data_IF_992492950087
#
_entry.id   IF_992492950087
#
_cell.length_a   1.000
_cell.length_b   1.000
_cell.length_c   1.000
_cell.angle_alpha   90.00
_cell.angle_beta   90.00
_cell.angle_gamma   90.00
#
_symmetry.space_group_name_H-M   'P 1'
#
loop_
_entity.id
_entity.type
_entity.pdbx_description
1 polymer ?
#
# COMPACT_ATOMS: atom_id res chain seq x y z
N UNK A 1 3.30 5.09 -10.73
CA UNK A 1 3.42 5.87 -11.16
C UNK A 1 3.59 5.30 -12.66
N UNK A 2 4.16 4.16 -12.63
CA UNK A 2 4.51 2.64 -13.89
C UNK A 2 3.29 2.97 -14.82
N UNK A 3 1.81 1.72 -13.79
CA UNK A 3 1.05 1.97 -14.44
C UNK A 3 0.00 2.96 -14.77
N UNK A 4 -0.26 4.16 -14.32
CA UNK A 4 -0.43 5.37 -15.34
C UNK A 4 -0.04 6.05 -16.07
N UNK A 5 1.29 5.60 -16.32
CA UNK A 5 2.04 6.82 -17.04
C UNK A 5 2.30 5.81 -18.61
N UNK A 6 2.56 4.67 -18.37
CA UNK A 6 3.13 4.13 -19.43
C UNK A 6 2.56 2.84 -19.57
N UNK A 7 1.49 1.76 -18.71
CA UNK A 7 0.63 1.41 -19.08
C UNK A 7 -0.90 1.97 -19.78
N UNK A 8 -1.28 3.06 -19.26
CA UNK A 8 -2.60 4.03 -19.74
C UNK A 8 -2.11 5.11 -20.41
N UNK A 9 -0.79 5.12 -20.50
CA UNK A 9 -0.52 6.76 -21.10
C UNK A 9 0.46 6.31 -22.67
N UNK A 10 1.48 5.72 -22.79
CA UNK A 10 2.71 5.39 -24.00
C UNK A 10 2.01 4.14 -24.65
N UNK A 11 1.50 3.24 -23.93
CA UNK A 11 1.40 1.76 -24.29
C UNK A 11 2.54 0.72 -23.87
N UNK A 12 2.33 -0.59 -24.54
CA UNK A 12 3.23 -1.45 -24.26
C UNK A 12 4.00 -1.72 -25.83
N UNK A 13 5.40 -0.99 -25.51
CA UNK A 13 6.46 -0.78 -26.98
C UNK A 13 7.90 -0.94 -26.40
N UNK A 14 9.32 -1.97 -26.72
CA UNK A 14 10.29 -1.47 -26.86
C UNK A 14 10.64 -1.20 -25.49
N UNK A 15 11.31 -0.16 -25.26
CA UNK A 15 12.29 -0.42 -23.73
C UNK A 15 11.43 0.35 -22.46
N UNK A 16 9.99 0.96 -23.15
CA UNK A 16 9.13 1.38 -22.22
C UNK A 16 8.82 -0.02 -21.23
N UNK A 17 8.52 -1.30 -21.83
CA UNK A 17 8.44 -2.43 -20.89
C UNK A 17 9.84 -2.67 -19.51
N UNK A 18 10.88 -2.67 -20.15
CA UNK A 18 11.94 -2.40 -19.05
C UNK A 18 11.63 -1.15 -17.91
N UNK A 19 11.69 -0.19 -18.05
CA UNK A 19 11.38 1.04 -17.58
C UNK A 19 9.85 0.60 -16.49
N UNK A 20 8.97 0.23 -17.26
CA UNK A 20 7.70 -0.26 -16.43
C UNK A 20 8.07 -1.04 -15.11
N UNK A 21 8.53 -2.31 -15.15
CA UNK A 21 9.07 -3.35 -14.59
C UNK A 21 10.00 -3.00 -13.38
N UNK A 22 11.07 -2.02 -13.84
CA UNK A 22 11.42 -1.43 -12.87
C UNK A 22 11.17 -0.46 -11.77
N UNK A 23 10.31 0.24 -12.47
CA UNK A 23 9.50 1.21 -11.40
C UNK A 23 8.66 0.73 -10.70
N UNK A 24 7.34 -0.81 -11.37
CA UNK A 24 6.82 -1.28 -10.63
C UNK A 24 7.57 -1.91 -8.75
N UNK A 25 8.82 -2.64 -9.97
CA UNK A 25 9.75 -3.18 -8.58
C UNK A 25 10.13 -2.66 -7.28
N UNK A 26 10.31 -1.03 -7.73
CA UNK A 26 10.62 -0.09 -7.03
C UNK A 26 9.54 0.42 -6.11
N UNK A 27 8.41 0.49 -6.57
CA UNK A 27 6.95 0.27 -5.79
C UNK A 27 6.27 -0.59 -5.23
N UNK A 28 7.24 -1.82 -5.08
CA UNK A 28 6.90 -2.99 -3.96
C UNK A 28 7.69 -2.97 -2.76
N UNK A 29 8.80 -2.15 -2.64
CA UNK A 29 9.85 -1.82 -1.82
C UNK A 29 8.59 -1.08 -0.40
N UNK A 30 7.86 -0.36 -0.72
CA UNK A 30 7.13 0.60 -0.23
C UNK A 30 5.93 0.24 0.84
N UNK A 31 5.01 -1.38 0.11
CA UNK A 31 4.38 -1.47 0.82
C UNK A 31 4.81 -2.08 2.42
N UNK A 32 5.88 -3.28 2.28
CA UNK A 32 6.30 -3.56 3.97
C UNK A 32 6.74 -2.58 4.81
N UNK A 33 7.11 -1.01 4.27
CA UNK A 33 7.46 -0.17 5.15
C UNK A 33 6.26 0.69 5.55
N UNK A 34 5.21 0.39 5.01
CA UNK A 34 3.82 0.61 5.15
C UNK A 34 3.15 -0.02 6.12
N UNK A 35 3.09 -1.18 5.95
CA UNK A 35 3.18 -1.94 6.88
C UNK A 35 3.48 -1.86 8.39
N UNK A 36 4.84 -2.02 8.20
CA UNK A 36 5.49 -1.69 9.83
C UNK A 36 5.34 -0.34 10.57
N UNK A 37 5.22 0.45 9.41
CA UNK A 37 5.26 1.82 10.03
C UNK A 37 3.29 1.98 10.68
N UNK A 38 1.89 0.95 10.20
CA UNK A 38 0.82 1.09 11.24
C UNK A 38 1.36 0.05 12.05
N UNK A 39 2.04 -1.11 12.60
CA UNK A 39 2.57 -2.19 13.05
C UNK A 39 3.01 -1.23 14.69
N UNK A 40 3.94 -0.35 14.43
CA UNK A 40 4.72 0.62 15.04
C UNK A 40 3.72 1.63 15.95
N UNK A 41 3.54 2.64 14.64
CA UNK A 41 2.49 3.67 14.84
C UNK A 41 1.18 2.69 15.81
N UNK A 42 0.61 1.78 15.83
CA UNK A 42 -0.30 1.00 16.89
C UNK A 42 0.04 0.84 18.10
N UNK A 43 1.87 0.08 17.76
CA UNK A 43 2.84 -0.13 19.09
C UNK A 43 2.63 1.53 20.13
N UNK A 44 3.04 2.47 19.41
CA UNK A 44 3.13 3.55 20.33
C UNK A 44 1.80 4.53 20.57
N UNK A 45 0.89 4.17 20.38
CA UNK A 45 -0.81 4.95 20.18
C UNK A 45 -1.22 4.79 21.57
N UNK A 46 -1.53 5.61 21.68
CA UNK A 46 -2.62 5.98 23.79
C UNK A 46 -4.28 5.96 22.42
N UNK A 47 -4.40 6.16 21.23
CA UNK A 47 -5.40 5.90 20.84
C UNK A 47 -5.52 5.46 19.51
N UNK A 48 -5.45 4.19 19.79
CA UNK A 48 -5.97 3.14 18.29
C UNK A 48 -7.43 3.51 17.79
N UNK A 49 -8.35 3.50 18.68
CA UNK A 49 -9.54 4.30 17.92
C UNK A 49 -9.47 5.10 16.90
N UNK A 50 -8.61 6.50 17.18
CA UNK A 50 -8.34 7.75 16.82
C UNK A 50 -7.66 7.38 15.36
N UNK A 51 -6.83 6.72 15.46
CA UNK A 51 -5.66 6.17 14.64
C UNK A 51 -6.61 5.42 13.51
N UNK A 52 -7.44 4.18 13.68
CA UNK A 52 -8.36 3.45 12.67
C UNK A 52 -9.27 4.67 11.98
N UNK A 53 -9.65 5.66 12.84
CA UNK A 53 -10.62 6.40 12.38
C UNK A 53 -10.09 7.41 11.33
N UNK A 54 -8.29 7.54 11.57
CA UNK A 54 -7.84 8.53 10.54
C UNK A 54 -7.45 7.62 9.13
N UNK A 55 -7.12 6.71 9.63
CA UNK A 55 -6.87 5.48 7.75
C UNK A 55 -8.34 5.44 7.70
N UNK A 56 -9.67 5.65 8.00
CA UNK A 56 -10.91 5.23 7.20
C UNK A 56 -11.17 6.62 6.39
N UNK A 57 -10.45 7.59 7.15
CA UNK A 57 -11.01 9.14 6.35
C UNK A 57 -10.03 9.27 5.35
N UNK A 58 -8.77 8.59 5.16
CA UNK A 58 -7.69 8.98 4.25
C UNK A 58 -8.12 8.06 3.22
N UNK A 59 -8.77 7.08 3.60
CA UNK A 59 -8.93 5.76 2.88
C UNK A 59 -10.10 6.82 1.78
N UNK A 60 -11.18 6.91 2.58
CA UNK A 60 -12.71 7.73 1.36
C UNK A 60 -11.69 8.83 0.64
N UNK A 61 -10.63 9.68 1.34
CA UNK A 61 -10.46 10.89 0.34
C UNK A 61 -9.52 10.34 -0.53
N UNK A 62 -8.89 9.15 -0.44
CA UNK A 62 -7.91 9.00 -1.32
C UNK A 62 -8.98 7.99 -3.07
N UNK A 63 -10.02 7.93 -2.51
CA UNK A 63 -10.69 7.01 -3.63
C UNK A 63 -10.54 7.67 -4.97
N UNK A 64 -10.91 9.22 -4.83
CA UNK A 64 -11.06 9.89 -5.99
C UNK A 64 -9.70 10.04 -6.64
N UNK A 65 -8.91 10.07 -5.98
CA UNK A 65 -7.53 10.48 -6.56
C UNK A 65 -7.17 8.81 -6.79
N UNK A 66 -7.66 7.97 -6.61
CA UNK A 66 -6.95 6.81 -7.00
C UNK A 66 -7.55 5.82 -8.20
N UNK A 67 -9.01 6.22 -8.28
CA UNK A 67 -10.20 5.89 -9.02
C UNK A 67 -9.74 6.82 -10.59
N UNK A 68 -9.49 8.05 -10.47
CA UNK A 68 -8.88 8.91 -11.62
C UNK A 68 -7.62 8.72 -12.18
N UNK A 69 -6.74 8.15 -11.26
CA UNK A 69 -5.44 7.23 -11.44
C UNK A 69 -5.42 6.03 -12.17
N UNK A 70 -5.88 5.22 -11.70
CA UNK A 70 -6.05 3.95 -11.84
C UNK A 70 -7.06 3.54 -13.10
N UNK A 71 -8.40 4.20 -13.16
CA UNK A 71 -9.39 3.67 -13.72
C UNK A 71 -9.89 4.95 -14.76
N UNK A 72 -9.30 6.09 -14.23
CA UNK A 72 -10.12 7.13 -14.99
C UNK A 72 -10.59 7.57 -15.01
N UNK A 73 -11.84 7.16 -14.26
CA UNK A 73 -13.07 7.35 -13.57
C UNK A 73 -13.34 8.24 -12.22
N UNK A 74 -14.06 9.08 -11.54
CA UNK A 74 -14.36 9.82 -10.35
C UNK A 74 -14.39 8.74 -9.18
N UNK A 75 -15.52 7.85 -9.54
CA UNK A 75 -16.03 6.72 -9.05
C UNK A 75 -15.90 5.08 -9.80
N UNK A 76 -15.11 4.70 -8.92
CA UNK A 76 -14.83 3.01 -9.33
C UNK A 76 -14.81 2.03 -7.99
N UNK A 77 -15.97 1.07 -7.92
CA UNK A 77 -16.28 0.27 -6.60
C UNK A 77 -15.65 -0.78 -7.05
N UNK A 78 -14.76 -0.99 -8.21
CA UNK A 78 -14.42 -2.37 -8.72
C UNK A 78 -13.16 -2.82 -8.10
N UNK A 79 -12.66 -1.77 -7.79
CA UNK A 79 -10.89 -1.41 -6.48
C UNK A 79 -10.60 -0.87 -6.01
N UNK A 80 -10.82 -0.99 -4.54
CA UNK A 80 -10.37 -0.10 -3.39
C UNK A 80 -8.80 0.45 -2.93
N UNK A 81 -8.33 1.19 -2.49
CA UNK A 81 -7.21 2.69 -2.62
C UNK A 81 -6.43 1.16 -1.02
N UNK A 82 -4.89 1.66 -1.21
CA UNK A 82 -4.37 0.82 0.45
C UNK A 82 -4.82 1.14 1.52
N UNK A 83 -5.42 1.79 1.88
CA UNK A 83 -5.33 2.29 3.30
C UNK A 83 -6.90 1.92 3.19
N UNK A 84 -7.25 1.33 2.82
CA UNK A 84 -8.86 0.41 3.48
C UNK A 84 -7.80 -1.17 3.18
N UNK A 85 -6.81 -2.23 3.37
CA UNK A 85 -6.11 -2.61 3.56
C UNK A 85 -5.19 -2.12 4.99
N UNK A 86 -4.81 -1.33 5.13
CA UNK A 86 -3.68 -0.62 5.93
C UNK A 86 -4.78 -0.37 7.51
N UNK A 87 -6.23 0.01 7.35
CA UNK A 87 -7.13 0.16 8.09
C UNK A 87 -8.25 -0.83 8.46
N UNK A 88 -8.00 -2.32 7.52
CA UNK A 88 -8.27 -3.69 8.25
C UNK A 88 -7.25 -4.28 8.48
N UNK A 89 -6.06 -4.12 8.70
CA UNK A 89 -4.93 -4.46 9.41
C UNK A 89 -4.80 -3.99 10.59
N UNK A 90 -5.21 -2.65 10.65
CA UNK A 90 -5.31 -2.26 12.34
C UNK A 90 -6.38 -2.63 13.33
N UNK A 91 -7.46 -2.56 12.70
CA UNK A 91 -8.54 -3.17 12.66
C UNK A 91 -8.43 -4.83 13.61
N UNK A 92 -7.91 -5.46 12.79
CA UNK A 92 -7.48 -7.03 13.09
C UNK A 92 -6.18 -6.93 14.76
N UNK A 93 -5.51 -5.96 14.73
CA UNK A 93 -4.52 -6.04 15.53
C UNK A 93 -5.20 -4.87 16.85
N UNK A 94 -6.01 -4.52 16.98
CA UNK A 94 -6.44 -3.82 18.03
C UNK A 94 -8.04 -5.20 18.62
N UNK A 95 -8.35 -5.96 17.25
CA UNK A 95 -9.48 -7.05 18.10
C UNK A 95 -8.60 -7.97 19.12
N UNK A 96 -7.44 -8.53 18.08
CA UNK A 96 -6.92 -9.82 18.73
C UNK A 96 -5.70 -9.24 19.83
N UNK A 97 -5.38 -7.89 20.36
CA UNK A 97 -5.09 -7.52 20.98
C UNK A 97 -6.16 -6.97 22.79
N UNK A 98 -7.50 -6.77 22.12
CA UNK A 98 -8.69 -6.71 23.17
C UNK A 98 -8.56 -7.93 23.87
N UNK A 99 -8.28 -7.81 25.30
CA UNK A 99 -8.39 -8.82 26.72
C UNK A 99 -9.99 -9.14 26.93
N UNK A 100 -10.66 -8.00 26.68
CA UNK A 100 -12.13 -7.99 27.10
C UNK A 100 -13.05 -8.50 26.36
N UNK A 101 -12.79 -8.44 24.95
CA UNK A 101 -13.77 -9.11 23.98
C UNK A 101 -13.83 -10.48 24.24
N UNK A 102 -14.77 -11.23 24.05
CA UNK A 102 -14.84 -12.86 23.99
C UNK A 102 -14.68 -13.34 23.27
N UNK A 103 -14.40 -14.65 23.06
CA UNK A 103 -13.67 -15.09 22.08
C UNK A 103 -13.99 -15.48 20.95
N UNK A 104 -15.72 -15.70 21.15
CA UNK A 104 -16.42 -15.81 19.62
C UNK A 104 -16.46 -14.47 18.98
N UNK A 105 -16.82 -13.25 19.53
CA UNK A 105 -16.61 -11.99 19.20
C UNK A 105 -15.03 -11.57 18.48
N UNK A 106 -14.30 -11.86 19.28
CA UNK A 106 -12.76 -12.01 18.40
C UNK A 106 -12.87 -12.59 17.19
N UNK A 107 -13.25 -13.73 17.23
CA UNK A 107 -12.99 -14.88 16.16
C UNK A 107 -13.57 -14.03 14.93
N UNK A 108 -14.72 -13.60 15.06
CA UNK A 108 -15.62 -13.27 14.30
C UNK A 108 -15.15 -11.60 13.48
N UNK A 109 -14.95 -10.99 14.71
CA UNK A 109 -14.30 -9.67 14.33
C UNK A 109 -12.65 -10.13 13.44
N UNK A 110 -11.63 -10.61 13.64
CA UNK A 110 -10.77 -10.79 12.53
C UNK A 110 -10.99 -12.11 11.40
N UNK A 111 -11.94 -12.58 11.44
CA UNK A 111 -12.05 -13.32 9.95
C UNK A 111 -13.23 -12.16 9.53
N UNK A 112 -14.12 -11.41 9.63
CA UNK A 112 -14.17 -10.08 8.90
C UNK A 112 -13.41 -9.29 8.38
N UNK A 113 -12.17 -8.94 9.31
CA UNK A 113 -11.58 -7.83 8.86
C UNK A 113 -10.11 -8.70 7.75
N UNK A 114 -10.09 -10.38 7.71
CA UNK A 114 -9.46 -10.99 6.60
C UNK A 114 -10.43 -11.00 5.38
N UNK A 115 -11.70 -11.35 5.49
CA UNK A 115 -12.48 -11.73 4.78
C UNK A 115 -13.09 -10.21 3.75
N UNK A 116 -13.28 -8.72 4.36
CA UNK A 116 -13.47 -7.78 3.59
C UNK A 116 -12.67 -7.55 2.64
N UNK A 117 -11.31 -7.74 2.86
CA UNK A 117 -10.16 -6.78 1.76
C UNK A 117 -10.36 -7.93 0.60
N UNK A 118 -11.15 -8.87 0.50
CA UNK A 118 -10.66 -10.01 -0.40
C UNK A 118 -12.12 -9.60 -1.27
N UNK A 119 -13.39 -9.30 -0.43
CA UNK A 119 -14.60 -8.56 -0.98
C UNK A 119 -14.57 -7.84 -1.85
N UNK A 120 -13.79 -6.34 -1.24
CA UNK A 120 -14.09 -4.83 -1.38
C UNK A 120 -12.88 -5.02 -2.33
N UNK A 121 -11.89 -6.18 -2.75
CA UNK A 121 -10.59 -5.92 -3.69
C UNK A 121 -9.90 -5.10 -3.76
N UNK A 122 -9.58 -4.70 -1.98
CA UNK A 122 -8.30 -3.85 -1.70
C UNK A 122 -7.39 -4.17 -2.30
N UNK A 123 -6.63 -3.18 -2.50
CA UNK A 123 -4.94 -3.17 -3.03
C UNK A 123 -4.36 -4.04 -1.79
N UNK A 124 -3.64 -4.85 -1.99
CA UNK A 124 -3.06 -6.22 -1.39
C UNK A 124 -3.75 -7.10 -0.71
N UNK A 125 -5.54 -6.93 -0.68
CA UNK A 125 -6.53 -8.16 0.06
C UNK A 125 -5.94 -8.55 0.99
N UNK A 126 -6.45 -9.78 1.21
CA UNK A 126 -5.95 -10.91 2.38
C UNK A 126 -4.37 -10.85 2.90
N UNK A 127 -4.10 -10.84 1.77
CA UNK A 127 -2.55 -11.15 1.95
C UNK A 127 -1.91 -9.87 2.83
N UNK A 128 -2.22 -8.18 2.16
CA UNK A 128 -1.88 -7.22 3.11
C UNK A 128 -2.37 -7.58 4.25
N UNK A 129 -3.53 -7.29 5.01
CA UNK A 129 -3.71 -7.61 6.39
C UNK A 129 -3.11 -8.57 7.26
N UNK A 130 -2.84 -9.99 6.50
CA UNK A 130 -2.04 -10.91 6.93
C UNK A 130 -0.41 -10.20 7.18
N UNK A 131 -0.11 -9.77 6.41
CA UNK A 131 0.92 -9.35 6.59
C UNK A 131 1.43 -7.94 8.04
N UNK A 132 0.77 -7.09 7.93
CA UNK A 132 0.56 -6.18 9.08
C UNK A 132 0.06 -7.37 10.15
N UNK A 133 -1.05 -7.88 10.24
CA UNK A 133 -1.09 -8.70 11.89
C UNK A 133 -0.30 -9.53 12.29
N UNK A 134 0.94 -10.42 11.22
CA UNK A 134 1.93 -11.30 11.59
C UNK A 134 3.01 -10.80 12.13
N UNK A 135 3.04 -8.92 11.55
CA UNK A 135 4.33 -8.41 11.66
C UNK A 135 4.39 -8.05 12.80
N UNK A 136 3.07 -7.35 13.83
CA UNK A 136 2.40 -7.39 15.01
C UNK A 136 2.69 -8.37 16.18
N UNK A 137 2.01 -9.85 15.45
CA UNK A 137 2.30 -10.83 16.28
C UNK A 137 3.68 -11.09 16.97
N UNK A 138 4.40 -10.97 15.60
CA UNK A 138 5.85 -11.60 15.68
C UNK A 138 6.85 -9.85 15.98
N UNK A 139 6.82 -8.61 16.77
CA UNK A 139 7.05 -7.41 16.77
C UNK A 139 8.21 -7.75 17.26
N UNK A 140 8.70 -8.40 18.51
CA UNK A 140 9.66 -8.41 19.30
C UNK A 140 10.67 -9.49 18.63
N UNK A 141 10.31 -10.12 17.52
CA UNK A 141 11.38 -11.01 17.39
C UNK A 141 11.55 -10.23 15.77
N UNK A 142 12.41 -8.94 15.27
CA UNK A 142 12.55 -8.77 13.79
C UNK A 142 12.82 -9.49 12.57
N UNK A 143 13.63 -10.30 13.42
CA UNK A 143 13.93 -11.38 11.18
C UNK A 143 12.63 -12.37 12.04
N UNK A 144 11.98 -12.83 12.65
CA UNK A 144 10.63 -13.49 12.25
C UNK A 144 9.57 -12.80 11.70
N UNK A 145 9.18 -11.42 12.24
CA UNK A 145 8.27 -10.57 11.84
C UNK A 145 8.87 -10.20 10.34
N UNK A 146 10.03 -10.06 9.40
CA UNK A 146 9.72 -9.32 8.52
C UNK A 146 9.86 -10.88 7.38
N UNK A 147 10.47 -12.36 7.86
CA UNK A 147 10.28 -13.49 7.09
C UNK A 147 8.77 -13.81 6.94
N UNK A 148 7.90 -13.50 8.28
CA UNK A 148 6.43 -14.16 8.33
C UNK A 148 5.72 -12.73 7.18
N UNK A 149 6.29 -11.52 7.22
CA UNK A 149 5.55 -10.33 6.35
C UNK A 149 5.90 -10.63 4.66
N UNK A 150 7.50 -11.62 4.73
CA UNK A 150 7.68 -11.46 3.18
C UNK A 150 6.91 -12.47 2.56
N UNK A 151 7.11 -13.60 3.35
CA UNK A 151 6.38 -15.03 2.73
C UNK A 151 4.45 -14.66 2.32
N UNK A 152 4.14 -14.29 3.06
CA UNK A 152 3.12 -13.63 3.20
C UNK A 152 2.54 -12.49 1.80
N UNK A 153 3.57 -12.21 1.53
CA UNK A 153 3.45 -11.27 -0.04
C UNK A 153 4.19 -11.92 -0.90
N UNK A 154 5.04 -13.02 -0.84
CA UNK A 154 5.16 -14.02 -1.79
C UNK A 154 4.21 -14.98 -2.34
N UNK A 155 3.50 -15.46 -0.96
CA UNK A 155 2.37 -15.92 -1.64
C UNK A 155 1.05 -15.59 -2.31
N UNK A 156 0.74 -14.46 -2.19
CA UNK A 156 0.32 -13.44 -3.10
C UNK A 156 0.58 -13.30 -4.80
N UNK A 157 2.17 -13.25 -4.84
CA UNK A 157 2.66 -12.71 -6.07
C UNK A 157 3.99 -13.18 -5.90
N UNK A 158 4.58 -13.74 -6.77
CA UNK A 158 5.90 -13.33 -7.46
C UNK A 158 6.87 -11.96 -7.41
N UNK A 159 5.99 -11.57 -7.82
CA UNK A 159 6.48 -10.31 -7.78
C UNK A 159 6.48 -9.22 -7.10
N UNK A 160 6.07 -9.40 -5.81
CA UNK A 160 6.09 -9.33 -4.30
C UNK A 160 7.99 -9.29 -4.11
N UNK A 161 8.94 -10.39 -4.62
CA UNK A 161 10.25 -10.33 -4.37
C UNK A 161 11.02 -9.69 -4.03
N UNK A 162 10.72 -8.37 -5.00
CA UNK A 162 11.21 -6.97 -4.40
C UNK A 162 10.79 -6.28 -3.22
N UNK A 163 10.02 -6.71 -2.41
CA UNK A 163 9.66 -6.20 -1.32
C UNK A 163 10.85 -6.80 -0.16
N UNK A 164 11.28 -7.57 -0.64
CA UNK A 164 12.74 -8.12 0.42
C UNK A 164 13.53 -7.11 0.83
N UNK A 165 13.69 -5.86 -0.08
CA UNK A 165 14.47 -4.61 0.18
C UNK A 165 13.85 -3.56 0.96
N UNK A 166 12.53 -3.96 0.97
CA UNK A 166 11.83 -3.07 2.46
C UNK A 166 12.11 -3.69 3.51
N UNK A 167 12.23 -5.00 3.62
CA UNK A 167 11.83 -6.14 4.75
C UNK A 167 13.51 -5.27 5.39
N UNK A 168 14.57 -5.67 4.11
CA UNK A 168 15.71 -5.66 4.94
C UNK A 168 15.90 -4.14 5.59
N UNK A 169 15.58 -3.18 5.08
CA UNK A 169 15.50 -1.61 5.97
C UNK A 169 14.50 -1.60 6.86
N UNK A 170 13.64 -2.27 6.85
CA UNK A 170 12.63 -2.35 8.26
C UNK A 170 13.66 -2.97 9.50
N UNK A 171 14.62 -3.84 8.99
CA UNK A 171 15.65 -4.49 10.13
C UNK A 171 16.76 -3.90 10.40
N UNK A 172 17.14 -2.42 9.56
CA UNK A 172 17.95 -1.74 10.41
C UNK A 172 17.24 -0.62 10.92
N UNK A 173 16.16 -0.39 11.23
CA UNK A 173 15.40 0.63 12.21
C UNK A 173 16.04 0.94 13.55
N UNK A 174 16.12 1.31 14.03
CA UNK A 174 16.92 1.92 15.21
C UNK A 174 15.80 1.96 16.12
N UNK A 175 14.30 2.49 16.14
CA UNK A 175 13.60 2.15 16.91
C UNK A 175 13.54 3.73 17.21
N UNK A 176 14.09 4.36 16.77
CA UNK A 176 13.50 6.29 17.45
C UNK A 176 12.72 7.20 16.02
N UNK A 177 11.99 7.73 16.73
CA UNK A 177 10.86 8.49 15.62
C UNK A 177 11.66 9.46 15.17
N UNK A 178 11.25 9.16 13.84
CA UNK A 178 12.15 10.49 13.00
C UNK A 178 11.51 11.78 13.60
N UNK A 179 11.70 13.05 13.31
CA UNK A 179 10.80 14.05 13.17
C UNK A 179 10.08 14.01 11.60
N UNK A 180 8.73 14.06 12.40
CA UNK A 180 7.75 13.85 10.93
C UNK A 180 6.51 14.54 11.20
N UNK A 181 5.88 15.30 10.34
CA UNK A 181 4.35 15.88 10.30
C UNK A 181 3.85 15.08 9.75
N UNK A 182 2.81 13.78 10.84
CA UNK A 182 2.00 12.91 9.89
C UNK A 182 1.03 13.40 9.74
N UNK A 183 0.46 14.40 9.38
CA UNK A 183 -0.34 15.10 7.88
C UNK A 183 0.27 15.29 6.68
N UNK A 184 1.57 15.38 6.55
CA UNK A 184 2.41 15.11 5.39
C UNK A 184 2.54 13.78 5.03
N UNK A 185 2.54 12.50 5.59
CA UNK A 185 2.62 11.41 5.29
C UNK A 185 0.37 10.95 4.52
N UNK A 186 0.29 11.27 5.23
CA UNK A 186 -1.24 10.72 4.69
C UNK A 186 -1.65 11.70 3.90
N UNK A 187 -1.23 12.90 3.58
CA UNK A 187 -1.56 13.30 2.08
C UNK A 187 -0.87 13.45 1.34
N UNK A 188 0.60 12.52 1.45
CA UNK A 188 0.56 12.39 0.40
C UNK A 188 0.89 11.61 -0.69
N UNK A 189 -0.76 10.39 -0.15
CA UNK A 189 -0.63 9.56 -1.21
C UNK A 189 -1.78 9.92 -1.84
N UNK A 190 -2.88 10.90 -1.55
CA UNK A 190 -3.85 11.05 -2.27
C UNK A 190 -3.21 12.74 -3.30
N UNK A 191 -2.67 12.76 -3.12
CA UNK A 191 -1.71 14.28 -3.44
C UNK A 191 -0.86 13.87 -4.48
N UNK A 192 -0.08 12.42 -4.35
CA UNK A 192 0.91 12.66 -5.24
C UNK A 192 0.43 11.67 -6.42
N UNK A 193 -0.88 10.71 -6.22
CA UNK A 193 -2.16 10.12 -7.60
C UNK A 193 -2.60 11.49 -7.94
N UNK A 194 -2.74 12.33 -7.90
CA UNK A 194 -3.61 13.72 -8.21
C UNK A 194 -2.49 14.15 -8.87
N UNK A 195 -1.30 14.16 -8.41
CA UNK A 195 0.08 15.33 -9.34
C UNK A 195 0.08 14.05 -10.47
N UNK A 196 0.20 13.14 -10.40
CA UNK A 196 0.72 12.21 -11.52
C UNK A 196 -0.94 12.11 -12.71
N UNK A 197 -2.02 11.86 -12.39
CA UNK A 197 -2.69 12.55 -13.01
C UNK A 197 -2.82 14.10 -13.78
N UNK A 198 -2.47 14.87 -13.16
CA UNK A 198 -2.17 16.17 -13.46
C UNK A 198 -1.04 15.99 -14.81
N UNK A 199 -0.07 15.59 -14.52
CA UNK A 199 0.98 15.52 -15.34
C UNK A 199 1.00 14.19 -16.62
N UNK A 200 0.25 13.54 -16.32
CA UNK A 200 0.45 12.49 -17.02
C UNK A 200 -0.19 13.27 -18.41
N UNK A 201 -1.43 14.02 -18.89
CA UNK A 201 -1.09 14.22 -20.66
C UNK A 201 0.66 15.22 -21.20
N UNK A 202 0.91 15.64 -19.88
CA UNK A 202 1.97 16.45 -20.19
C UNK A 202 3.30 15.59 -21.10
N UNK A 203 3.37 14.41 -19.82
CA UNK A 203 4.47 13.50 -20.00
C UNK A 203 4.03 12.72 -21.43
N UNK A 204 2.80 12.26 -21.97
CA UNK A 204 2.13 11.44 -22.58
C UNK A 204 3.21 12.34 -23.99
N UNK A 205 2.33 13.57 -24.42
CA UNK A 205 2.37 14.10 -24.98
C UNK A 205 3.95 14.69 -25.62
N UNK A 206 5.10 14.76 -24.45
CA UNK A 206 6.51 15.01 -24.57
C UNK A 206 7.20 13.89 -25.12
N UNK A 207 6.80 12.96 -24.60
CA UNK A 207 7.19 11.57 -25.08
C UNK A 207 7.03 11.25 -26.27
N UNK A 208 5.57 11.50 -27.09
CA UNK A 208 4.90 11.27 -28.22
C UNK A 208 5.84 11.97 -29.06
N UNK A 209 6.06 13.23 -29.26
CA UNK A 209 6.69 14.34 -29.93
C UNK A 209 8.50 13.74 -30.04
N UNK A 210 9.00 13.33 -28.70
CA UNK A 210 10.24 13.04 -28.95
C UNK A 210 10.54 11.29 -29.93
N UNK A 211 9.51 10.30 -29.52
CA UNK A 211 9.01 9.48 -30.75
C UNK A 211 8.78 9.26 -32.23
N UNK A 212 8.29 10.40 -32.27
CA UNK A 212 8.02 11.07 -33.58
C UNK A 212 8.98 11.28 -34.47
N UNK A 213 10.62 12.34 -33.48
CA UNK A 213 11.70 12.36 -34.25
C UNK A 213 12.22 11.10 -34.13
N UNK A 214 12.51 10.41 -33.48
CA UNK A 214 13.65 8.94 -33.19
C UNK A 214 13.22 8.12 -34.46
N UNK A 215 11.93 8.20 -34.68
CA UNK A 215 11.16 7.24 -35.56
C UNK A 215 11.57 7.38 -37.57
N UNK A 216 11.22 8.79 -37.35
CA UNK A 216 11.45 9.86 -38.77
C UNK A 216 12.70 9.81 -38.85
N UNK A 217 13.86 8.84 -38.82
CA UNK A 217 15.11 8.29 -39.57
C UNK A 217 14.58 6.86 -40.00
#
# INVERSE_FOLDING_TARGET
LAYVMIERGIGFGGNWYQIDRVMRSMGRIAFPIFCFTIVEGFRRTSDAGAYLKRLIIFALISEIPFDLAFRGSVFDMSFQNVFWTLAFGLAAMMIYDDSFMAGWKKTLGLLTCFFMPYLFHTDYSVYGVLTIFLMNRFYDEPVKMCMAGYIMLLIQSSAEAWAVIGFLLILLYNGQKGKSNKMFYYLFYPGHLLLLVFLKPYIVEYFSSMMSVVFQI
#
